data_IF_032443864551
#
_entry.id   IF_032443864551
#
_cell.length_a   1.000
_cell.length_b   1.000
_cell.length_c   1.000
_cell.angle_alpha   90.00
_cell.angle_beta   90.00
_cell.angle_gamma   90.00
#
_symmetry.space_group_name_H-M   'P 1'
#
loop_
_entity.id
_entity.type
_entity.pdbx_description
1 polymer ?
#
# COMPACT_ATOMS: atom_id res chain seq x y z
N UNK A 1 22.65 -12.40 2.51
CA UNK A 1 21.54 -12.05 2.11
C UNK A 1 20.61 -11.55 2.63
N UNK A 2 20.06 -10.29 2.90
CA UNK A 2 18.68 -10.03 3.14
C UNK A 2 17.73 -9.56 2.61
N UNK A 3 16.70 -10.18 3.21
CA UNK A 3 15.44 -10.13 2.61
C UNK A 3 14.81 -9.18 2.83
N UNK A 4 14.05 -8.18 1.85
CA UNK A 4 13.31 -7.03 1.99
C UNK A 4 11.47 -6.70 1.60
N UNK A 5 10.97 -6.37 2.29
CA UNK A 5 9.71 -6.51 1.91
C UNK A 5 9.56 -4.87 1.52
N UNK A 6 8.28 -4.68 0.71
CA UNK A 6 7.57 -3.46 -0.16
C UNK A 6 6.31 -3.55 0.22
N UNK A 7 5.32 -2.67 0.40
CA UNK A 7 4.26 -2.30 0.10
C UNK A 7 3.86 -2.28 -0.92
N UNK A 8 2.63 -2.90 -1.25
CA UNK A 8 1.97 -2.62 -3.10
C UNK A 8 0.48 -2.31 -2.87
N UNK A 9 0.52 -1.93 -3.84
CA UNK A 9 -1.27 -1.65 -4.30
C UNK A 9 -2.31 -2.70 -4.00
N UNK A 10 -3.33 -2.63 -3.41
CA UNK A 10 -3.99 -3.47 -3.32
C UNK A 10 -3.58 -4.24 -2.09
N UNK A 11 -2.46 -4.25 -1.22
CA UNK A 11 -2.00 -5.23 -0.03
C UNK A 11 -3.07 -4.48 1.25
N UNK A 12 -3.27 -5.58 2.10
CA UNK A 12 -4.20 -5.55 2.98
C UNK A 12 -3.99 -4.81 3.95
N UNK A 13 -4.61 -3.89 5.07
CA UNK A 13 -3.85 -2.88 6.51
C UNK A 13 -4.56 -4.07 7.52
N UNK A 14 -4.08 -4.01 8.49
CA UNK A 14 -4.53 -4.50 9.37
C UNK A 14 -5.58 -4.58 10.03
N UNK A 15 -5.90 -3.06 9.86
CA UNK A 15 -8.00 -2.86 10.44
C UNK A 15 -8.54 -3.77 9.01
N UNK A 16 -7.89 -4.36 7.88
CA UNK A 16 -9.24 -5.09 7.10
C UNK A 16 -9.49 -4.04 5.77
N UNK A 17 -8.29 -2.85 5.73
CA UNK A 17 -8.87 -2.21 4.45
C UNK A 17 -7.75 -2.52 3.40
N UNK A 18 -7.08 -2.07 2.46
CA UNK A 18 -6.85 -1.71 1.72
C UNK A 18 -5.75 -1.03 1.12
N UNK A 19 -4.78 -1.03 0.38
CA UNK A 19 -3.65 0.21 -0.61
C UNK A 19 -4.32 0.84 -1.47
N UNK A 20 -5.05 1.96 -1.53
CA UNK A 20 -5.84 1.97 -2.51
C UNK A 20 -4.85 2.60 -3.67
N UNK A 21 -3.80 3.81 -3.23
CA UNK A 21 -2.91 4.12 -3.92
C UNK A 21 -1.21 3.83 -4.08
N UNK A 22 -0.79 3.66 -4.95
CA UNK A 22 1.17 3.80 -5.49
C UNK A 22 1.50 4.38 -6.52
N UNK A 23 2.56 4.78 -6.46
CA UNK A 23 3.13 5.42 -7.57
C UNK A 23 3.74 4.55 -8.51
N UNK A 24 3.28 4.55 -10.09
CA UNK A 24 3.44 3.56 -11.30
C UNK A 24 5.00 3.72 -11.91
N UNK A 25 5.80 5.31 -11.70
CA UNK A 25 6.67 5.31 -12.23
C UNK A 25 8.08 4.60 -11.25
N UNK A 26 7.80 4.08 -10.44
CA UNK A 26 8.48 3.18 -9.49
C UNK A 26 7.75 1.79 -9.26
N UNK A 27 8.34 0.61 -10.34
CA UNK A 27 7.76 -0.44 -10.32
C UNK A 27 8.62 -1.21 -9.90
N UNK A 28 7.92 -2.32 -9.02
CA UNK A 28 9.08 -3.33 -8.35
C UNK A 28 8.16 -4.84 -8.66
N UNK A 29 9.41 -5.60 -9.29
CA UNK A 29 8.38 -7.16 -9.97
C UNK A 29 6.86 -6.70 -10.51
N UNK A 30 6.93 -5.84 -11.30
CA UNK A 30 5.52 -5.49 -11.81
C UNK A 30 4.43 -5.09 -11.10
N UNK A 31 4.79 -4.47 -10.07
CA UNK A 31 4.13 -4.09 -9.22
C UNK A 31 4.27 -2.50 -8.79
N UNK A 32 3.35 -1.68 -8.56
CA UNK A 32 3.93 -0.44 -8.17
C UNK A 32 3.62 -0.10 -6.75
N UNK A 33 4.77 0.41 -6.04
CA UNK A 33 5.47 0.24 -4.88
C UNK A 33 4.36 1.41 -3.85
N UNK A 34 3.92 1.33 -3.16
CA UNK A 34 3.02 2.51 -2.21
C UNK A 34 4.70 2.66 -1.86
N UNK A 35 4.06 4.35 -1.34
CA UNK A 35 5.14 5.35 -0.46
C UNK A 35 4.17 6.46 0.55
N UNK A 36 5.02 6.89 1.16
CA UNK A 36 4.69 7.19 2.13
C UNK A 36 3.28 8.22 1.00
N UNK A 37 2.39 8.70 2.29
CA UNK A 37 1.59 9.47 1.24
C UNK A 37 0.00 8.95 0.55
N UNK A 38 0.82 7.74 0.48
CA UNK A 38 -0.08 6.97 -0.89
C UNK A 38 -1.48 6.69 0.02
N UNK A 39 -2.59 6.91 0.14
CA UNK A 39 -4.02 5.93 0.31
C UNK A 39 -4.27 5.26 0.66
N UNK A 40 -4.68 4.70 1.90
CA UNK A 40 -5.21 3.38 1.87
C UNK A 40 -6.45 3.37 2.86
N UNK A 41 -7.07 2.37 2.53
CA UNK A 41 -8.68 2.48 3.51
C UNK A 41 -8.73 1.59 4.50
N UNK A 42 -9.65 1.82 5.91
CA UNK A 42 -9.60 1.06 6.83
C UNK A 42 -11.19 0.90 6.85
N UNK A 43 -10.73 -1.06 7.40
CA UNK A 43 -11.79 -1.60 7.45
C UNK A 43 -13.09 -1.31 8.32
N UNK A 44 -12.35 -0.97 9.21
CA UNK A 44 -13.40 -0.78 10.55
C UNK A 44 -14.35 0.35 10.79
N UNK A 45 -13.47 1.88 10.27
CA UNK A 45 -14.24 2.85 10.18
C UNK A 45 -14.49 3.24 8.62
N UNK A 46 -14.25 2.81 7.80
CA UNK A 46 -14.19 3.01 5.85
C UNK A 46 -14.07 4.20 5.37
N UNK A 47 -13.36 4.97 6.67
CA UNK A 47 -12.30 6.15 6.22
C UNK A 47 -11.25 5.83 5.47
N UNK A 48 -10.46 6.36 4.68
CA UNK A 48 -8.87 6.62 4.32
C UNK A 48 -8.14 7.51 4.58
N UNK A 49 -7.15 6.58 5.16
CA UNK A 49 -5.50 7.23 5.59
C UNK A 49 -4.67 7.62 4.56
N UNK A 50 -3.29 7.62 4.80
CA UNK A 50 -2.02 7.92 4.36
C UNK A 50 -1.06 7.02 5.35
N UNK A 51 -0.06 6.14 4.08
CA UNK A 51 0.95 5.54 4.64
C UNK A 51 1.68 6.24 5.19
#
# INVERSE_FOLDING_TARGET
>A
MAIGYFIRCGDKTSCGGVVLEADTRVMMFGVARAREGDRVSCGEDGKTYRI
#
